data_IF_054247958627
#
_entry.id   IF_054247958627
#
_cell.length_a   1.000
_cell.length_b   1.000
_cell.length_c   1.000
_cell.angle_alpha   90.00
_cell.angle_beta   90.00
_cell.angle_gamma   90.00
#
_symmetry.space_group_name_H-M   'P 1'
#
loop_
_entity.id
_entity.type
_entity.pdbx_description
1 polymer ?
#
# COMPACT_ATOMS: atom_id res chain seq x y z
N UNK A 1 59.88 31.30 22.20
CA UNK A 1 58.85 31.36 21.50
C UNK A 1 58.15 30.64 21.91
N UNK A 2 56.85 31.38 23.29
CA UNK A 2 56.08 30.86 24.03
C UNK A 2 55.04 32.09 23.98
N UNK A 3 53.92 31.81 23.78
CA UNK A 3 52.42 32.41 24.32
C UNK A 3 51.20 31.56 23.82
N UNK A 4 51.07 31.15 24.61
CA UNK A 4 49.58 31.28 25.91
C UNK A 4 48.29 30.67 25.57
N UNK A 5 48.35 30.10 26.44
CA UNK A 5 46.83 29.88 27.74
C UNK A 5 45.28 30.15 27.10
N UNK A 6 44.79 29.52 27.41
CA UNK A 6 43.85 29.66 28.51
C UNK A 6 42.71 28.40 28.57
N UNK A 7 43.01 28.11 30.02
CA UNK A 7 41.68 26.85 30.40
C UNK A 7 40.02 27.70 30.16
N UNK A 8 39.09 26.53 30.17
CA UNK A 8 38.09 26.81 31.52
C UNK A 8 37.09 25.49 31.47
N UNK A 9 36.81 24.76 32.33
CA UNK A 9 35.23 24.39 33.02
C UNK A 9 33.99 24.17 32.68
N UNK A 10 33.39 23.35 32.40
CA UNK A 10 32.26 22.94 32.92
C UNK A 10 31.24 22.96 31.49
N UNK A 11 30.25 21.99 31.62
CA UNK A 11 29.18 21.46 32.76
C UNK A 11 28.75 20.50 32.13
N UNK A 12 28.58 19.25 32.84
CA UNK A 12 27.62 18.20 32.84
C UNK A 12 25.88 18.47 31.93
N UNK A 13 25.62 17.87 30.96
CA UNK A 13 24.26 17.44 30.33
C UNK A 13 23.81 16.79 30.78
N UNK A 14 22.86 16.65 31.38
CA UNK A 14 21.23 15.38 31.75
C UNK A 14 21.09 14.81 30.67
N UNK A 15 21.11 13.62 31.42
CA UNK A 15 20.59 12.22 30.73
C UNK A 15 18.72 12.79 30.34
N UNK A 16 18.49 13.03 29.32
CA UNK A 16 17.31 12.55 28.89
C UNK A 16 16.51 11.64 29.06
N UNK A 17 15.21 11.61 28.88
CA UNK A 17 14.73 9.98 29.39
C UNK A 17 14.54 9.14 28.31
N UNK A 18 14.62 7.75 28.90
CA UNK A 18 14.60 6.79 28.05
C UNK A 18 13.74 6.66 26.77
N UNK A 19 14.42 6.56 25.75
CA UNK A 19 13.24 6.19 24.56
C UNK A 19 13.22 4.35 24.85
N UNK A 20 11.71 4.41 24.80
CA UNK A 20 11.16 2.76 24.80
C UNK A 20 12.32 1.57 24.05
N UNK A 21 13.18 1.00 24.57
CA UNK A 21 14.01 -0.15 24.17
C UNK A 21 12.75 -1.08 23.83
N UNK A 22 12.50 -1.31 22.44
CA UNK A 22 11.48 -2.37 21.89
C UNK A 22 12.76 -3.15 22.16
N UNK A 23 12.57 -4.09 23.13
CA UNK A 23 13.22 -5.71 23.68
C UNK A 23 13.03 -6.46 23.00
N UNK A 24 14.24 -7.21 22.77
CA UNK A 24 14.76 -8.80 21.74
C UNK A 24 13.24 -9.58 20.94
N UNK A 25 13.38 -9.76 19.93
CA UNK A 25 12.67 -11.03 19.69
C UNK A 25 12.16 -11.72 20.11
N UNK A 26 10.19 -11.69 19.93
CA UNK A 26 9.08 -12.36 20.20
C UNK A 26 9.22 -12.60 18.49
N UNK A 27 9.26 -14.58 18.67
CA UNK A 27 9.27 -15.05 17.48
C UNK A 27 7.93 -14.34 16.75
N UNK A 28 8.72 -13.88 15.50
CA UNK A 28 8.31 -13.21 14.23
C UNK A 28 7.41 -14.77 13.46
N UNK A 29 6.12 -14.52 13.35
CA UNK A 29 5.53 -15.48 11.99
C UNK A 29 5.93 -14.80 10.81
N UNK A 30 6.75 -15.74 9.68
CA UNK A 30 7.07 -15.29 8.96
C UNK A 30 5.35 -15.13 7.36
N UNK A 31 5.84 -14.36 7.13
CA UNK A 31 4.22 -14.15 6.12
C UNK A 31 4.31 -13.57 4.49
N UNK A 32 4.23 -14.27 3.67
CA UNK A 32 4.20 -13.65 2.29
C UNK A 32 3.79 -12.56 1.45
N UNK A 33 3.95 -11.57 1.22
CA UNK A 33 3.52 -10.81 0.90
C UNK A 33 1.84 -10.89 0.14
N UNK A 34 1.98 -12.01 -0.68
CA UNK A 34 1.16 -12.53 -1.15
C UNK A 34 -0.42 -13.02 -0.19
N UNK A 35 0.05 -13.72 0.63
CA UNK A 35 -1.47 -14.69 1.70
C UNK A 35 -1.39 -13.47 2.81
N UNK A 36 -0.47 -11.91 2.95
CA UNK A 36 -0.73 -10.96 3.35
C UNK A 36 -2.09 -9.92 3.26
N UNK A 37 -1.53 -10.18 1.78
CA UNK A 37 -2.62 -9.31 0.83
C UNK A 37 -4.55 -10.52 0.97
N UNK A 38 -3.89 -11.74 0.77
CA UNK A 38 -5.00 -12.27 1.10
C UNK A 38 -5.62 -12.54 1.99
N UNK A 39 -4.96 -12.23 3.01
CA UNK A 39 -5.47 -12.29 4.87
C UNK A 39 -6.38 -11.04 4.92
N UNK A 40 -5.53 -10.13 4.42
CA UNK A 40 -6.72 -8.92 4.64
C UNK A 40 -7.53 -8.93 3.32
N UNK A 41 -7.78 -9.19 2.40
CA UNK A 41 -9.01 -9.20 2.04
C UNK A 41 -10.09 -10.04 2.58
N UNK A 42 -9.50 -11.82 2.87
CA UNK A 42 -10.57 -12.63 3.89
C UNK A 42 -11.08 -11.92 4.89
N UNK A 43 -10.29 -11.12 5.72
CA UNK A 43 -11.10 -10.92 6.88
C UNK A 43 -11.66 -9.28 6.84
N UNK A 44 -11.59 -8.79 5.76
CA UNK A 44 -12.52 -7.47 5.43
C UNK A 44 -13.94 -8.05 4.80
N UNK A 45 -13.56 -9.13 3.71
CA UNK A 45 -14.89 -9.78 3.36
C UNK A 45 -15.51 -9.87 4.05
N UNK A 46 -15.39 -10.95 5.59
CA UNK A 46 -15.90 -11.69 6.60
C UNK A 46 -16.47 -10.61 7.77
N UNK A 47 -15.52 -9.07 7.88
CA UNK A 47 -16.12 -8.66 9.03
C UNK A 47 -17.19 -7.44 8.07
N UNK A 48 -17.41 -7.50 6.77
CA UNK A 48 -18.29 -6.35 5.85
C UNK A 48 -19.02 -7.22 5.06
N UNK A 49 -20.42 -7.04 4.90
CA UNK A 49 -21.02 -7.78 3.37
C UNK A 49 -21.12 -7.01 2.33
N UNK A 50 -20.70 -5.88 2.32
CA UNK A 50 -20.84 -4.58 1.29
C UNK A 50 -19.46 -4.26 0.85
N UNK A 51 -18.64 -5.56 1.04
CA UNK A 51 -17.26 -5.94 0.40
C UNK A 51 -17.36 -7.00 -0.41
N UNK A 52 -16.84 -6.67 -1.58
CA UNK A 52 -16.84 -7.70 -2.54
C UNK A 52 -15.52 -6.99 -3.47
N UNK A 53 -14.99 -8.59 -4.40
CA UNK A 53 -13.86 -8.78 -5.03
C UNK A 53 -14.21 -8.61 -6.53
N UNK A 54 -13.99 -8.02 -7.81
CA UNK A 54 -14.46 -8.20 -8.69
C UNK A 54 -13.25 -7.68 -10.25
N UNK A 55 -12.74 -8.83 -11.06
CA UNK A 55 -11.98 -8.55 -12.11
C UNK A 55 -11.54 -9.90 -12.62
N UNK A 56 -10.55 -9.88 -13.43
CA UNK A 56 -10.57 -11.11 -14.50
C UNK A 56 -9.68 -11.72 -13.76
N UNK A 57 -9.99 -12.97 -13.62
CA UNK A 57 -9.24 -14.54 -13.08
C UNK A 57 -9.27 -14.43 -11.72
N UNK A 58 -9.84 -13.29 -10.70
CA UNK A 58 -10.35 -13.53 -9.32
C UNK A 58 -10.67 -14.48 -8.64
N UNK A 59 -11.96 -15.39 -8.79
CA UNK A 59 -12.63 -16.31 -8.46
C UNK A 59 -12.00 -17.54 -8.67
N UNK A 60 -12.50 -18.12 -10.02
CA UNK A 60 -12.10 -19.88 -10.17
C UNK A 60 -11.11 -20.06 -10.31
N UNK A 61 -9.84 -18.95 -11.08
CA UNK A 61 -8.81 -19.30 -11.48
C UNK A 61 -7.65 -19.37 -10.04
N UNK A 62 -8.68 -19.09 -9.03
CA UNK A 62 -7.95 -18.22 -7.69
C UNK A 62 -6.73 -17.23 -7.70
N UNK A 63 -6.78 -15.76 -8.55
CA UNK A 63 -6.18 -14.73 -9.13
C UNK A 63 -5.28 -15.38 -10.05
N UNK A 64 -4.72 -14.36 -11.11
CA UNK A 64 -3.85 -14.49 -11.72
C UNK A 64 -2.61 -15.01 -11.18
N UNK A 65 -1.98 -14.38 -10.11
CA UNK A 65 -0.70 -14.05 -9.11
C UNK A 65 -1.13 -15.21 -7.83
N UNK A 66 -2.23 -15.68 -7.51
CA UNK A 66 -3.19 -16.13 -6.52
C UNK A 66 -3.03 -15.58 -5.33
N UNK A 67 -3.23 -14.08 -5.35
CA UNK A 67 -3.55 -13.12 -4.34
C UNK A 67 -5.20 -13.44 -3.71
N UNK A 68 -6.13 -14.02 -4.82
CA UNK A 68 -7.77 -14.30 -4.13
C UNK A 68 -7.71 -15.82 -4.12
N UNK A 69 -6.48 -16.37 -3.85
CA UNK A 69 -6.96 -18.00 -3.31
C UNK A 69 -7.96 -18.27 -2.25
N UNK A 70 -8.73 -19.23 -2.48
CA UNK A 70 -9.54 -19.84 -1.48
C UNK A 70 -10.53 -19.01 -0.99
N UNK A 71 -11.01 -17.60 -1.80
CA UNK A 71 -11.50 -16.72 -1.16
C UNK A 71 -13.32 -16.69 -2.29
N UNK A 72 -12.87 -17.25 -3.60
CA UNK A 72 -14.38 -17.59 -4.19
C UNK A 72 -14.68 -18.77 -3.34
N UNK A 73 -14.31 -20.30 -2.89
CA UNK A 73 -14.69 -20.99 -2.60
C UNK A 73 -15.76 -21.42 -0.74
N UNK A 74 -14.69 -19.69 -0.19
CA UNK A 74 -15.21 -19.13 0.99
C UNK A 74 -16.61 -18.78 0.83
N UNK A 75 -16.73 -17.56 0.09
CA UNK A 75 -17.44 -16.19 0.00
C UNK A 75 -18.38 -16.52 -1.42
N UNK A 76 -18.24 -17.37 -2.52
CA UNK A 76 -18.83 -17.71 -3.71
C UNK A 76 -19.30 -16.38 -4.57
N UNK A 77 -20.05 -16.89 -5.24
CA UNK A 77 -20.70 -16.29 -6.96
C UNK A 77 -20.49 -14.32 -6.66
N UNK A 78 -21.46 -14.32 -5.44
CA UNK A 78 -21.83 -13.18 -5.30
C UNK A 78 -20.63 -12.05 -4.76
N UNK A 79 -19.48 -12.24 -3.75
CA UNK A 79 -18.67 -11.76 -3.25
C UNK A 79 -17.05 -11.72 -3.98
N UNK A 80 -17.18 -12.91 -5.15
CA UNK A 80 -15.96 -13.14 -6.07
C UNK A 80 -16.30 -13.15 -7.01
N UNK A 81 -16.30 -12.12 -7.65
CA UNK A 81 -16.34 -12.05 -9.07
C UNK A 81 -15.58 -11.62 -10.41
N UNK A 82 -15.69 -13.21 -11.25
CA UNK A 82 -14.45 -12.93 -12.36
C UNK A 82 -15.71 -12.47 -13.54
N UNK A 83 -14.60 -11.36 -14.05
CA UNK A 83 -15.16 -10.42 -15.29
C UNK A 83 -15.12 -11.10 -16.64
N UNK A 84 -15.89 -10.72 -17.43
CA UNK A 84 -14.92 -10.33 -19.41
C UNK A 84 -13.98 -9.11 -19.04
N UNK A 85 -13.05 -9.87 -20.23
CA UNK A 85 -11.90 -8.74 -20.40
C UNK A 85 -12.19 -7.25 -21.10
N UNK A 86 -12.56 -6.02 -19.99
CA UNK A 86 -12.73 -4.88 -20.49
C UNK A 86 -13.24 -4.13 -19.17
N UNK A 87 -11.56 -4.24 -18.59
CA UNK A 87 -10.95 -2.74 -17.67
C UNK A 87 -12.25 -1.49 -17.56
N UNK A 88 -12.01 -1.04 -18.85
CA UNK A 88 -13.34 -0.03 -18.51
C UNK A 88 -14.82 -0.32 -18.29
N UNK A 89 -14.95 -1.63 -18.56
CA UNK A 89 -16.45 -1.76 -18.27
C UNK A 89 -17.10 -2.35 -16.42
N UNK A 90 -15.66 -3.12 -16.67
CA UNK A 90 -16.12 -3.45 -14.86
C UNK A 90 -15.66 -2.51 -14.20
N UNK A 91 -15.01 -1.63 -14.73
CA UNK A 91 -14.08 -0.55 -13.52
C UNK A 91 -15.36 0.38 -13.08
N UNK A 92 -16.39 0.71 -14.56
CA UNK A 92 -17.06 1.23 -14.51
C UNK A 92 -18.92 0.90 -13.77
N UNK A 93 -19.27 -0.48 -13.90
CA UNK A 93 -19.64 -0.97 -12.94
C UNK A 93 -19.38 -1.00 -11.61
N UNK A 94 -18.57 -1.44 -10.90
CA UNK A 94 -17.78 -0.91 -9.63
C UNK A 94 -18.08 0.49 -9.04
N UNK A 95 -17.78 1.06 -9.75
CA UNK A 95 -17.85 2.77 -9.41
C UNK A 95 -19.04 2.91 -9.27
N UNK A 96 -20.18 2.82 -10.22
CA UNK A 96 -21.98 3.16 -10.05
C UNK A 96 -22.31 1.96 -8.85
N UNK A 97 -21.80 0.91 -8.59
CA UNK A 97 -22.09 -0.16 -6.99
C UNK A 97 -21.62 0.56 -5.78
N UNK A 98 -20.34 1.51 -6.02
CA UNK A 98 -19.31 2.25 -5.07
C UNK A 98 -20.71 3.30 -4.24
N UNK A 99 -21.23 4.14 -5.67
CA UNK A 99 -22.54 5.02 -5.30
C UNK A 99 -23.28 4.40 -4.23
N UNK A 100 -23.82 3.22 -4.46
CA UNK A 100 -24.94 2.54 -4.00
C UNK A 100 -24.50 1.88 -2.35
N UNK A 101 -22.96 2.59 -2.03
CA UNK A 101 -23.18 2.07 -0.67
C UNK A 101 -21.97 0.56 -0.44
N UNK A 102 -22.17 0.19 -1.48
CA UNK A 102 -21.26 -1.05 -1.61
C UNK A 102 -19.51 -0.94 -1.64
N UNK A 103 -18.99 -1.63 -1.01
CA UNK A 103 -17.15 -1.42 -1.09
C UNK A 103 -16.56 -2.45 -1.93
N UNK A 104 -16.52 -2.00 -3.28
CA UNK A 104 -15.83 -2.69 -4.58
C UNK A 104 -14.08 -3.25 -3.89
N UNK A 105 -13.86 -4.02 -4.48
CA UNK A 105 -12.14 -4.34 -4.84
C UNK A 105 -12.17 -4.55 -6.08
N UNK A 106 -11.56 -3.40 -6.73
CA UNK A 106 -11.37 -3.66 -8.07
C UNK A 106 -9.90 -4.55 -8.22
N UNK A 107 -9.72 -5.67 -9.18
CA UNK A 107 -8.24 -6.12 -9.30
C UNK A 107 -8.22 -5.41 -10.63
N UNK A 108 -7.09 -4.84 -11.46
CA UNK A 108 -6.28 -5.02 -12.45
C UNK A 108 -5.33 -6.58 -12.66
N UNK A 109 -5.23 -6.79 -14.00
CA UNK A 109 -4.35 -7.85 -13.46
C UNK A 109 -3.00 -7.33 -13.24
N UNK A 110 -2.35 -6.17 -14.26
CA UNK A 110 -1.62 -5.64 -14.01
C UNK A 110 -1.87 -3.83 -14.08
N UNK A 111 -1.48 -2.97 -13.52
CA UNK A 111 -1.98 -1.47 -13.49
C UNK A 111 -1.44 -0.85 -15.03
N UNK A 112 -0.82 -1.69 -15.86
CA UNK A 112 -0.94 -1.58 -17.05
C UNK A 112 -2.16 -1.18 -17.96
N UNK A 113 -2.86 -2.45 -17.47
CA UNK A 113 -4.13 -2.72 -17.66
C UNK A 113 -5.43 -1.80 -17.97
N UNK A 114 -4.46 -0.98 -16.34
CA UNK A 114 -5.73 0.00 -16.12
C UNK A 114 -5.61 1.40 -16.62
N UNK A 115 -5.05 1.41 -17.44
CA UNK A 115 -4.88 2.30 -18.70
C UNK A 115 -6.21 2.39 -19.42
N UNK A 116 -6.69 1.73 -19.91
CA UNK A 116 -8.12 1.26 -20.44
C UNK A 116 -9.23 1.74 -19.33
N UNK A 117 -9.07 1.68 -18.33
CA UNK A 117 -9.97 2.49 -16.86
C UNK A 117 -9.78 3.76 -16.49
N UNK A 118 -8.91 4.31 -16.79
CA UNK A 118 -8.19 5.12 -16.14
C UNK A 118 -9.42 6.14 -16.19
N UNK A 119 -10.23 6.34 -17.15
CA UNK A 119 -11.27 7.31 -16.89
C UNK A 119 -12.26 7.26 -16.02
N UNK A 120 -12.65 5.94 -15.33
CA UNK A 120 -13.51 5.56 -14.86
C UNK A 120 -13.13 6.10 -13.32
N UNK A 121 -11.73 5.49 -13.08
CA UNK A 121 -10.53 5.71 -11.94
C UNK A 121 -10.90 7.35 -11.68
N UNK A 122 -10.43 8.24 -12.23
CA UNK A 122 -9.99 9.74 -12.33
C UNK A 122 -11.31 10.30 -12.25
N UNK A 123 -12.44 9.99 -13.27
CA UNK A 123 -13.46 11.26 -13.53
C UNK A 123 -14.68 11.05 -12.94
N UNK A 124 -14.66 9.68 -12.92
CA UNK A 124 -15.87 8.40 -11.98
C UNK A 124 -15.82 8.65 -10.49
N UNK A 125 -14.19 7.91 -10.25
CA UNK A 125 -14.51 7.70 -8.96
C UNK A 125 -13.58 9.41 -7.62
N UNK A 126 -12.67 9.25 -8.67
CA UNK A 126 -11.55 10.52 -7.85
C UNK A 126 -12.27 11.94 -7.31
N UNK A 127 -13.35 12.25 -8.56
CA UNK A 127 -13.71 13.94 -8.65
C UNK A 127 -14.90 13.91 -7.96
N UNK A 128 -15.95 12.53 -7.80
CA UNK A 128 -17.22 12.54 -7.92
C UNK A 128 -17.72 13.01 -6.09
N UNK A 129 -16.79 12.96 -5.57
CA UNK A 129 -17.01 13.49 -3.69
C UNK A 129 -17.11 14.99 -3.94
N UNK A 130 -16.32 15.36 -4.55
CA UNK A 130 -15.94 17.08 -5.11
C UNK A 130 -16.89 17.27 -5.65
N UNK A 131 -17.34 16.88 -7.14
CA UNK A 131 -18.54 17.32 -8.05
C UNK A 131 -20.10 17.31 -7.41
N UNK A 132 -20.22 16.08 -6.28
CA UNK A 132 -21.18 16.20 -5.64
C UNK A 132 -21.23 17.14 -4.41
N UNK A 133 -20.68 18.06 -4.11
CA UNK A 133 -20.35 18.27 -2.66
C UNK A 133 -20.28 17.98 -1.33
N UNK A 134 -19.88 16.87 -1.76
CA UNK A 134 -19.90 16.16 -0.33
C UNK A 134 -20.76 15.05 -0.50
N UNK A 135 -22.06 15.05 -1.41
CA UNK A 135 -22.95 13.98 -1.38
C UNK A 135 -22.88 12.53 -1.34
N UNK A 136 -22.05 12.23 -2.61
CA UNK A 136 -21.54 11.20 -2.86
C UNK A 136 -20.28 10.46 -2.74
N UNK A 137 -19.68 10.01 -1.95
CA UNK A 137 -18.93 8.92 -1.23
C UNK A 137 -18.99 7.93 -2.52
N UNK A 138 -17.32 7.86 -2.29
CA UNK A 138 -17.19 6.26 -3.48
C UNK A 138 -16.29 5.53 -2.78
N UNK A 139 -16.49 4.78 -2.02
CA UNK A 139 -15.93 3.65 -0.92
C UNK A 139 -15.57 2.33 -1.89
N UNK A 140 -14.18 2.96 -2.90
CA UNK A 140 -13.76 1.57 -3.46
C UNK A 140 -12.02 1.79 -3.63
N UNK A 141 -11.47 0.23 -4.01
CA UNK A 141 -10.06 -0.10 -3.67
C UNK A 141 -9.92 -0.50 -5.44
N UNK A 142 -8.88 0.01 -5.96
CA UNK A 142 -8.46 -0.49 -7.27
C UNK A 142 -7.28 -0.99 -6.99
N UNK A 143 -7.30 -2.49 -7.17
CA UNK A 143 -5.50 -2.77 -6.87
C UNK A 143 -4.87 -3.96 -7.69
N UNK A 144 -3.82 -4.09 -8.14
CA UNK A 144 -3.45 -5.27 -9.26
C UNK A 144 -1.70 -5.07 -8.95
N UNK A 145 -0.93 -5.55 -9.93
CA UNK A 145 0.75 -5.45 -9.48
C UNK A 145 1.09 -4.23 -11.04
N UNK A 146 1.84 -3.82 -10.27
CA UNK A 146 2.63 -2.41 -10.81
C UNK A 146 3.79 -2.30 -10.70
N UNK A 147 4.82 -2.20 -12.03
CA UNK A 147 6.49 -1.43 -12.00
C UNK A 147 6.79 -2.69 -12.84
N UNK A 148 7.80 -3.25 -13.03
CA UNK A 148 8.45 -3.88 -13.86
C UNK A 148 8.27 -5.45 -13.08
N UNK A 149 8.29 -6.38 -13.46
CA UNK A 149 8.23 -8.05 -13.70
C UNK A 149 9.85 -8.49 -14.14
N UNK A 150 9.82 -9.59 -14.23
CA UNK A 150 10.63 -10.33 -15.16
C UNK A 150 10.05 -10.90 -16.33
N UNK A 151 11.11 -10.13 -17.41
CA UNK A 151 11.39 -10.84 -18.68
C UNK A 151 9.73 -10.14 -19.46
N UNK A 152 9.05 -9.52 -19.29
CA UNK A 152 7.87 -8.83 -19.48
C UNK A 152 7.70 -7.58 -20.59
N UNK A 153 8.75 -7.31 -21.28
CA UNK A 153 9.01 -6.25 -21.77
C UNK A 153 8.13 -4.55 -21.44
N UNK A 154 8.56 -4.11 -22.11
CA UNK A 154 7.79 -2.39 -22.15
C UNK A 154 6.21 -2.31 -21.81
N UNK A 155 5.08 -3.27 -22.69
CA UNK A 155 3.81 -2.71 -22.06
C UNK A 155 3.25 -3.99 -20.73
N UNK A 156 4.61 -4.27 -19.92
CA UNK A 156 3.85 -4.84 -18.73
C UNK A 156 4.67 -4.65 -17.63
N UNK A 157 5.56 -3.72 -17.43
CA UNK A 157 6.45 -2.88 -16.81
C UNK A 157 6.42 -1.43 -16.23
N UNK A 158 5.04 -0.77 -16.69
CA UNK A 158 5.80 0.66 -16.50
C UNK A 158 4.70 0.56 -14.78
N UNK A 159 5.05 1.88 -14.20
CA UNK A 159 5.11 1.80 -12.71
C UNK A 159 4.06 3.35 -12.96
N UNK A 160 2.75 3.47 -12.34
CA UNK A 160 1.81 4.38 -11.98
C UNK A 160 1.98 5.28 -10.94
N UNK A 161 2.57 4.97 -10.31
CA UNK A 161 2.66 5.74 -9.04
C UNK A 161 2.64 7.75 -9.36
N UNK A 162 3.41 7.74 -10.52
CA UNK A 162 3.37 9.68 -10.58
C UNK A 162 2.02 9.75 -11.25
N UNK A 163 1.53 8.81 -11.68
CA UNK A 163 0.13 9.42 -12.50
C UNK A 163 -0.82 9.38 -11.39
N UNK A 164 -1.12 8.42 -10.78
CA UNK A 164 -2.17 8.58 -9.90
C UNK A 164 -2.37 9.10 -8.89
N UNK A 165 -0.69 9.48 -8.43
CA UNK A 165 -0.33 10.53 -7.10
C UNK A 165 0.07 11.57 -7.23
N UNK A 166 -1.02 12.22 -8.86
CA UNK A 166 -1.23 13.29 -8.95
C UNK A 166 -2.38 13.44 -9.30
N UNK A 167 -3.22 12.98 -9.05
CA UNK A 167 -4.94 13.36 -8.97
C UNK A 167 -5.69 13.61 -7.51
N UNK A 168 -5.79 14.61 -7.41
CA UNK A 168 -7.18 14.98 -6.49
C UNK A 168 -7.99 14.28 -5.98
N UNK A 169 -8.29 13.57 -4.85
CA UNK A 169 -9.55 12.58 -4.64
C UNK A 169 -9.02 11.68 -4.64
N UNK A 170 -8.02 11.27 -5.40
CA UNK A 170 -7.66 9.45 -5.21
C UNK A 170 -6.27 9.59 -3.85
N UNK A 171 -6.38 8.40 -2.57
CA UNK A 171 -5.38 8.13 -2.19
C UNK A 171 -4.33 6.97 -2.83
N UNK A 172 -3.64 7.43 -3.52
CA UNK A 172 -2.39 6.22 -3.48
C UNK A 172 -1.31 5.46 -2.33
N UNK A 173 -1.60 4.15 -2.46
CA UNK A 173 -0.38 3.27 -1.86
C UNK A 173 0.46 2.20 -2.67
N UNK A 174 1.44 2.16 -2.31
CA UNK A 174 2.12 1.27 -2.89
C UNK A 174 3.27 0.41 -1.62
N UNK A 175 2.74 -0.80 -1.21
CA UNK A 175 3.52 -1.26 -0.21
C UNK A 175 4.94 -1.80 -0.74
N UNK A 176 5.34 -2.34 0.70
CA UNK A 176 6.51 -3.29 0.28
C UNK A 176 6.43 -4.47 0.71
N UNK A 177 6.80 -4.10 2.10
CA UNK A 177 6.83 -5.89 3.26
C UNK A 177 4.87 -6.30 3.36
N UNK A 178 5.36 -7.56 3.91
CA UNK A 178 3.86 -8.39 4.21
C UNK A 178 2.91 -7.42 5.25
N UNK A 179 3.42 -6.44 6.71
CA UNK A 179 3.21 -5.84 6.98
C UNK A 179 1.79 -4.42 6.43
N UNK A 180 3.24 -3.84 5.74
CA UNK A 180 2.72 -3.06 4.73
C UNK A 180 1.48 -3.19 4.11
N UNK A 181 1.76 -4.59 3.29
CA UNK A 181 0.57 -4.96 2.51
C UNK A 181 -0.61 -5.24 3.55
N UNK A 182 -0.85 -5.95 4.28
CA UNK A 182 -1.85 -6.25 4.74
C UNK A 182 -2.30 -5.31 5.47
N UNK A 183 -1.88 -4.21 6.36
CA UNK A 183 -2.58 -2.74 7.10
C UNK A 183 -2.93 -1.94 6.04
N UNK A 184 -2.68 -1.58 4.97
CA UNK A 184 -2.11 -0.63 4.40
C UNK A 184 -3.51 -0.89 3.22
N UNK A 185 -3.79 -2.40 2.56
CA UNK A 185 -4.99 -2.81 2.09
C UNK A 185 -5.93 -2.56 2.83
N UNK A 186 -6.14 -3.66 4.07
CA UNK A 186 -6.88 -3.11 5.05
C UNK A 186 -7.85 -1.82 5.30
N UNK A 187 -6.77 -0.50 5.58
CA UNK A 187 -7.13 0.55 5.68
C UNK A 187 -7.66 1.18 4.34
N UNK A 188 -7.10 0.88 3.45
CA UNK A 188 -7.61 1.42 1.93
C UNK A 188 -9.18 0.52 1.22
N UNK A 189 -9.87 -0.61 2.01
CA UNK A 189 -11.25 -1.59 1.76
C UNK A 189 -11.83 -0.62 3.25
N UNK A 190 -11.82 0.41 4.24
CA UNK A 190 -12.12 0.75 5.26
C UNK A 190 -12.20 2.58 5.04
N UNK A 191 -11.79 2.57 4.26
CA UNK A 191 -11.34 4.48 3.27
C UNK A 191 -12.87 4.50 2.92
N UNK A 192 -13.47 5.46 3.11
CA UNK A 192 -14.64 5.99 2.34
C UNK A 192 -14.57 6.80 0.83
N UNK A 193 -13.21 7.12 0.37
CA UNK A 193 -12.63 7.60 -0.43
C UNK A 193 -12.35 6.62 -1.64
N UNK A 194 -11.77 6.86 -2.86
CA UNK A 194 -11.08 5.98 -3.51
C UNK A 194 -9.77 5.82 -3.52
N UNK A 195 -9.54 4.44 -3.20
CA UNK A 195 -7.67 4.08 -2.76
C UNK A 195 -6.95 3.33 -4.22
N UNK A 196 -5.79 3.60 -4.42
CA UNK A 196 -5.06 3.01 -5.59
C UNK A 196 -4.12 2.14 -4.71
N UNK A 197 -4.29 0.96 -4.69
CA UNK A 197 -2.80 0.11 -4.11
C UNK A 197 -1.86 -0.62 -5.16
N UNK A 198 -1.06 -0.31 -4.67
CA UNK A 198 0.01 -0.30 -6.63
C UNK A 198 1.12 -1.21 -5.80
N UNK A 199 0.80 -2.60 -5.70
CA UNK A 199 1.71 -3.63 -5.46
C UNK A 199 2.26 -4.33 -6.39
N UNK A 200 3.35 -5.20 -6.16
CA UNK A 200 4.63 -5.35 -7.03
C UNK A 200 4.79 -6.88 -7.18
N UNK A 201 4.68 -7.76 -8.22
CA UNK A 201 4.63 -9.00 -8.53
C UNK A 201 5.75 -9.67 -8.04
N UNK A 202 6.91 -9.03 -8.03
CA UNK A 202 8.33 -9.66 -7.84
C UNK A 202 8.48 -10.16 -6.22
N UNK A 203 7.51 -9.06 -5.35
CA UNK A 203 7.58 -9.25 -3.85
C UNK A 203 6.63 -9.63 -3.71
N UNK A 204 5.47 -10.34 -4.29
CA UNK A 204 4.42 -11.42 -3.86
C UNK A 204 5.07 -12.75 -3.22
N UNK A 205 5.51 -13.57 -3.63
CA UNK A 205 6.47 -14.77 -3.11
C UNK A 205 7.39 -14.45 -2.42
N UNK A 206 7.48 -13.34 -1.70
CA UNK A 206 8.98 -12.76 -0.48
C UNK A 206 8.12 -12.70 0.63
N UNK A 207 9.10 -13.56 1.60
CA UNK A 207 8.49 -14.04 3.18
C UNK A 207 9.08 -12.66 3.89
N UNK A 208 8.13 -12.22 4.55
CA UNK A 208 8.78 -10.91 5.87
C UNK A 208 8.36 -11.66 7.06
N UNK A 209 9.17 -11.28 8.24
CA UNK A 209 8.92 -11.17 9.32
C UNK A 209 7.50 -10.21 9.93
N UNK A 210 6.65 -10.94 10.33
CA UNK A 210 5.26 -9.73 10.99
C UNK A 210 5.18 -10.58 12.63
N UNK A 211 4.95 -9.20 12.97
CA UNK A 211 4.36 -8.66 14.13
C UNK A 211 3.19 -9.05 14.93
N UNK A 212 3.20 -9.47 15.98
CA UNK A 212 2.01 -9.88 16.53
C UNK A 212 0.89 -8.68 16.51
N UNK A 213 0.83 -7.80 16.58
CA UNK A 213 0.24 -6.31 15.98
C UNK A 213 -0.29 -6.65 14.47
N UNK A 214 0.61 -6.87 13.78
CA UNK A 214 0.38 -7.37 12.67
C UNK A 214 -0.74 -8.39 11.90
N UNK A 215 -0.68 -9.24 13.24
CA UNK A 215 -1.60 -10.26 12.78
C UNK A 215 -2.92 -10.21 13.72
N UNK A 216 -3.40 -9.15 13.88
CA UNK A 216 -4.31 -8.89 14.51
C UNK A 216 -5.75 -8.54 13.13
N UNK A 217 -6.57 -9.13 13.26
CA UNK A 217 -7.56 -8.81 12.45
C UNK A 217 -8.08 -7.31 12.38
N UNK A 218 -7.88 -6.45 13.54
CA UNK A 218 -8.34 -4.92 13.27
C UNK A 218 -7.24 -4.49 12.81
N UNK A 219 -5.58 -4.96 12.49
CA UNK A 219 -4.31 -4.08 12.40
C UNK A 219 -4.83 -3.27 10.98
N UNK A 220 -4.69 -1.79 10.85
CA UNK A 220 -3.96 -1.06 9.85
C UNK A 220 -3.07 -0.22 10.27
N UNK A 221 -2.68 0.14 8.86
CA UNK A 221 -2.08 1.19 8.54
C UNK A 221 -2.47 2.24 8.61
N UNK A 222 -2.00 3.46 8.89
CA UNK A 222 -2.97 4.96 8.56
C UNK A 222 -2.13 5.05 7.11
N UNK A 223 -2.74 5.68 6.32
CA UNK A 223 -2.70 6.00 5.28
C UNK A 223 -2.15 7.77 5.23
N UNK A 224 -1.39 7.95 4.57
CA UNK A 224 -0.18 9.38 4.22
C UNK A 224 0.62 8.77 5.30
N UNK A 225 1.11 8.16 5.87
CA UNK A 225 2.05 7.89 6.84
C UNK A 225 2.94 6.95 6.23
N UNK A 226 4.22 7.64 6.68
CA UNK A 226 5.75 6.76 6.36
C UNK A 226 5.97 6.11 7.32
N UNK A 227 6.69 4.88 6.94
CA UNK A 227 7.55 4.28 7.95
C UNK A 227 9.55 4.32 7.89
N UNK A 228 9.54 4.54 8.93
CA UNK A 228 11.08 4.18 8.96
C UNK A 228 11.58 3.12 9.26
N UNK A 229 11.79 2.20 8.59
CA UNK A 229 12.85 0.87 8.13
C UNK A 229 14.22 0.77 9.69
N UNK A 230 15.20 2.03 8.78
CA UNK A 230 15.99 1.78 9.92
C UNK A 230 16.46 3.33 9.79
N UNK A 231 16.89 3.87 10.98
CA UNK A 231 17.22 5.10 11.18
C UNK A 231 18.20 5.57 11.03
N UNK A 232 18.69 6.84 10.90
CA UNK A 232 19.95 7.57 10.07
C UNK A 232 20.39 8.84 10.30
N UNK A 233 21.17 9.64 9.86
CA UNK A 233 21.71 10.88 10.37
C UNK A 233 22.49 11.60 9.82
N UNK A 234 22.81 11.49 8.57
CA UNK A 234 23.79 11.97 7.60
C UNK A 234 23.00 12.44 5.96
N UNK A 235 22.03 11.39 5.42
CA UNK A 235 21.74 10.74 4.44
C UNK A 235 19.96 10.38 4.60
N UNK A 236 19.31 10.73 3.90
CA UNK A 236 17.55 10.54 3.80
C UNK A 236 17.68 9.52 2.33
N UNK A 237 17.28 8.41 2.50
CA UNK A 237 16.94 7.86 1.27
C UNK A 237 15.11 7.23 1.16
N UNK A 238 14.23 8.26 0.15
CA UNK A 238 13.27 7.40 0.33
C UNK A 238 12.80 6.79 -1.05
N UNK A 239 11.98 5.68 -0.75
CA UNK A 239 11.85 4.54 -1.75
C UNK A 239 10.17 4.23 -1.44
N UNK A 240 9.74 3.78 -2.35
CA UNK A 240 8.30 2.80 -2.12
C UNK A 240 8.24 1.56 -2.96
N UNK A 241 7.54 0.47 -2.65
CA UNK A 241 7.56 -1.06 -2.86
C UNK A 241 8.70 -1.53 -2.97
N UNK A 242 9.04 -2.31 -4.30
CA UNK A 242 10.07 -2.82 -4.39
C UNK A 242 11.60 -2.07 -4.30
N UNK A 243 11.45 -0.45 -4.33
CA UNK A 243 12.87 -0.64 -4.72
C UNK A 243 12.96 0.16 -2.83
N UNK A 244 12.23 0.12 -2.05
CA UNK A 244 12.83 0.18 -0.35
C UNK A 244 13.57 -1.12 0.06
N UNK A 245 13.29 -2.50 -0.97
CA UNK A 245 14.60 -3.35 -0.50
C UNK A 245 15.99 -3.32 -1.02
N UNK A 246 16.07 -2.58 -2.39
CA UNK A 246 17.20 -2.18 -3.28
C UNK A 246 17.79 -0.65 -2.55
N UNK A 247 16.97 0.47 -1.82
CA UNK A 247 17.64 0.98 -0.83
C UNK A 247 17.96 0.43 0.42
N UNK A 248 17.40 -0.52 1.16
CA UNK A 248 17.82 -1.42 2.05
C UNK A 248 19.52 -2.16 1.88
N UNK A 249 19.21 -2.76 0.61
CA UNK A 249 20.96 -3.39 0.59
C UNK A 249 21.90 -2.29 0.62
N UNK A 250 21.70 -1.39 -0.58
CA UNK A 250 22.46 -0.44 -0.66
C UNK A 250 22.99 0.31 0.59
N UNK A 251 22.32 0.02 1.82
CA UNK A 251 22.73 0.71 2.95
C UNK A 251 24.24 -0.14 3.76
N UNK A 252 23.87 -1.48 3.17
CA UNK A 252 24.93 -2.21 3.60
C UNK A 252 26.18 -1.90 2.96
N UNK A 253 26.16 -0.81 2.27
CA UNK A 253 27.37 -0.22 1.41
C UNK A 253 27.83 1.41 1.76
N UNK A 254 26.52 1.58 2.25
CA UNK A 254 26.93 3.05 3.07
C UNK A 254 26.63 3.03 4.33
N UNK A 255 27.34 3.64 4.69
CA UNK A 255 27.91 3.51 6.20
C UNK A 255 26.88 3.96 7.19
N UNK A 256 25.32 5.16 7.28
CA UNK A 256 24.60 5.11 7.45
C UNK A 256 23.61 6.08 6.70
N UNK A 257 22.48 5.47 6.74
CA UNK A 257 21.29 5.99 6.52
C UNK A 257 19.57 5.94 6.90
N UNK A 258 18.57 6.45 6.95
CA UNK A 258 17.46 6.44 7.22
C UNK A 258 16.29 6.70 6.13
N UNK A 259 15.36 5.38 6.07
CA UNK A 259 14.36 5.70 4.74
C UNK A 259 13.12 5.61 5.62
N UNK A 260 12.00 6.45 4.19
CA UNK A 260 11.03 6.50 4.23
C UNK A 260 9.68 5.72 3.17
N UNK A 261 9.05 4.90 3.88
CA UNK A 261 7.44 4.87 3.00
C UNK A 261 6.55 5.44 2.49
N UNK A 262 6.57 5.57 0.84
CA UNK A 262 5.97 6.80 0.47
C UNK A 262 4.04 6.30 0.37
N UNK A 263 3.23 6.79 1.08
CA UNK A 263 1.96 6.80 0.43
C UNK A 263 1.72 8.03 0.13
N UNK A 264 1.22 7.90 -1.35
CA UNK A 264 1.58 8.82 -2.47
C UNK A 264 -0.17 8.98 -2.09
N UNK A 265 -0.59 9.93 -0.97
CA UNK A 265 -2.22 11.16 -0.54
C UNK A 265 -2.10 12.38 -1.03
N UNK A 266 -2.79 12.67 -2.08
CA UNK A 266 -3.12 14.03 -2.22
C UNK A 266 -3.42 15.12 -1.59
N UNK A 267 -3.93 14.43 -0.58
CA UNK A 267 -4.97 15.60 0.10
C UNK A 267 -3.63 16.94 1.15
N UNK A 268 -3.27 17.61 0.29
CA UNK A 268 -2.60 18.57 0.69
C UNK A 268 -1.58 18.68 1.81
N UNK A 269 -0.61 17.40 1.68
CA UNK A 269 0.60 17.46 2.41
C UNK A 269 1.33 16.27 1.43
N UNK A 270 1.65 16.48 0.48
CA UNK A 270 3.53 15.96 0.18
C UNK A 270 4.12 15.79 1.32
N UNK A 271 3.78 15.16 2.49
CA UNK A 271 4.61 14.79 3.35
C UNK A 271 5.64 16.13 3.96
N UNK A 272 5.19 17.15 4.34
CA UNK A 272 5.84 18.54 4.54
C UNK A 272 6.30 18.84 5.61
N UNK A 273 5.90 17.79 6.73
CA UNK A 273 6.11 17.88 8.26
C UNK A 273 7.36 16.91 8.49
N UNK A 274 8.43 17.34 8.38
CA UNK A 274 9.40 16.26 8.89
C UNK A 274 10.99 16.65 9.39
#
# INVERSE_FOLDING_TARGET
MALRRVLTTSKAFKTAPSLLRRSMATVADEMTVRDALNTAMDEELARDDEVFLMGEEVAQYNGAYKVSKGLWEKYGDKRIIDTPITEQGFTGLAVGAAYHGTKPIVEFMTFNFAMQAIDQIINSAAKQYYMSNGDIAVPIVFRGSNGPAAGVAAQHSQCYAAWYGSVPGLKVVAPYDSEDARGLLKAAIRDPNPVVVLENELVYGVSFPVSKEAQDKDFVIEIGKAKIMKPGKDVTLVAFSRMVGEALEALDYLVYVMYWLVSLSTDDQVFTNV
#
